data_IF_016630688767
#
_entry.id   IF_016630688767
#
_cell.length_a   1.000
_cell.length_b   1.000
_cell.length_c   1.000
_cell.angle_alpha   90.00
_cell.angle_beta   90.00
_cell.angle_gamma   90.00
#
_symmetry.space_group_name_H-M   'P 1'
#
loop_
_entity.id
_entity.type
_entity.pdbx_description
1 polymer ?
#
# COMPACT_ATOMS: atom_id res chain seq x y z
N UNK A 1 3.36 12.95 -26.91
CA UNK A 1 4.16 11.76 -26.96
C UNK A 1 3.87 10.45 -26.99
N UNK A 2 4.20 9.97 -28.23
CA UNK A 2 3.39 8.37 -28.30
C UNK A 2 4.09 7.75 -26.86
N UNK A 3 3.42 7.30 -25.90
CA UNK A 3 3.82 6.04 -24.44
C UNK A 3 4.12 4.84 -24.94
N UNK A 4 5.23 4.62 -24.81
CA UNK A 4 5.61 3.05 -24.92
C UNK A 4 6.00 2.61 -23.60
N UNK A 5 5.35 1.63 -23.40
CA UNK A 5 5.50 1.01 -21.49
C UNK A 5 6.74 0.32 -21.63
N UNK A 6 6.81 -0.75 -22.92
CA UNK A 6 8.15 -1.44 -22.95
C UNK A 6 8.94 -1.38 -22.94
N UNK A 7 9.46 0.31 -23.15
CA UNK A 7 10.54 0.61 -22.38
C UNK A 7 10.84 0.62 -20.70
N UNK A 8 10.27 0.90 -20.40
CA UNK A 8 9.67 0.93 -18.73
C UNK A 8 10.29 -0.63 -18.07
N UNK A 9 8.94 -1.35 -19.16
CA UNK A 9 9.15 -2.83 -18.98
C UNK A 9 10.30 -3.99 -18.81
N UNK A 10 11.07 -2.74 -19.82
CA UNK A 10 12.40 -3.70 -19.90
C UNK A 10 13.46 -3.46 -18.78
N UNK A 11 13.34 -2.57 -18.41
CA UNK A 11 14.26 -1.27 -17.29
C UNK A 11 13.89 -1.73 -15.80
N UNK A 12 12.90 -2.38 -15.77
CA UNK A 12 12.21 -3.05 -14.36
C UNK A 12 12.26 -4.18 -14.65
N UNK A 13 12.41 -5.41 -15.81
CA UNK A 13 12.53 -6.63 -15.55
C UNK A 13 10.96 -7.31 -15.55
N UNK A 14 9.80 -6.33 -15.84
CA UNK A 14 8.63 -7.10 -15.30
C UNK A 14 7.86 -6.31 -16.30
N UNK A 15 6.89 -7.47 -16.93
CA UNK A 15 6.14 -6.93 -17.72
C UNK A 15 4.47 -6.87 -17.38
N UNK A 16 4.03 -5.57 -17.49
CA UNK A 16 2.72 -5.92 -16.67
C UNK A 16 1.22 -5.87 -17.76
N UNK A 17 0.54 -6.37 -16.70
CA UNK A 17 -1.11 -7.02 -17.52
C UNK A 17 -1.80 -5.44 -17.92
N UNK A 18 -1.79 -4.74 -17.17
CA UNK A 18 -2.30 -3.64 -17.25
C UNK A 18 -1.51 -2.43 -17.49
N UNK A 19 -1.17 -2.20 -18.69
CA UNK A 19 0.12 -1.20 -18.76
C UNK A 19 -0.51 0.48 -19.18
N UNK A 20 -1.97 0.52 -18.36
CA UNK A 20 -2.32 1.60 -18.40
C UNK A 20 -2.13 2.47 -16.31
N UNK A 21 -1.67 1.02 -15.96
CA UNK A 21 -1.15 1.31 -14.15
C UNK A 21 -0.44 1.61 -14.21
N UNK A 22 1.04 1.23 -15.48
CA UNK A 22 2.31 1.42 -15.15
C UNK A 22 2.78 2.91 -15.78
N UNK A 23 1.33 3.70 -16.85
CA UNK A 23 1.31 4.78 -17.43
C UNK A 23 0.93 5.63 -16.10
N UNK A 24 -0.03 5.34 -15.26
CA UNK A 24 -0.74 6.27 -14.36
C UNK A 24 0.70 6.66 -13.22
N UNK A 25 1.10 5.40 -12.76
CA UNK A 25 2.69 5.57 -11.88
C UNK A 25 3.50 6.91 -12.57
N UNK A 26 3.57 6.82 -13.64
CA UNK A 26 4.88 7.64 -14.26
C UNK A 26 4.16 9.22 -14.57
N UNK A 27 2.94 9.48 -14.01
CA UNK A 27 2.10 10.09 -14.12
C UNK A 27 2.71 11.62 -13.24
N UNK A 28 3.29 12.28 -12.83
CA UNK A 28 3.36 13.51 -11.43
C UNK A 28 2.66 14.23 -11.42
N UNK A 29 2.02 14.92 -10.28
CA UNK A 29 1.15 15.72 -10.05
C UNK A 29 0.85 17.26 -11.05
N UNK A 30 2.13 18.06 -11.06
CA UNK A 30 2.37 18.64 -11.78
C UNK A 30 2.06 18.61 -13.50
N UNK A 31 2.40 17.33 -14.11
CA UNK A 31 1.57 17.19 -15.44
C UNK A 31 0.46 17.02 -15.34
N UNK A 32 -0.24 16.28 -14.27
CA UNK A 32 -1.44 16.27 -14.55
C UNK A 32 -2.25 17.71 -13.74
N UNK A 33 -2.09 18.63 -13.26
CA UNK A 33 -2.54 19.79 -13.31
C UNK A 33 -2.36 20.88 -15.07
N UNK A 34 -1.21 20.86 -14.97
CA UNK A 34 -1.13 21.03 -16.62
C UNK A 34 -2.42 20.59 -17.94
N UNK A 35 -2.73 18.92 -17.79
CA UNK A 35 -3.91 18.91 -18.38
C UNK A 35 -5.23 19.15 -17.56
N UNK A 36 -5.26 19.82 -16.86
CA UNK A 36 -6.66 20.29 -16.03
C UNK A 36 -7.02 19.35 -14.92
N UNK A 37 -8.25 19.91 -13.75
CA UNK A 37 -8.57 19.11 -13.02
C UNK A 37 -9.75 18.20 -12.87
N UNK A 38 -9.10 17.30 -11.80
CA UNK A 38 -9.25 15.95 -12.20
C UNK A 38 -8.92 14.99 -13.01
N UNK A 39 -7.34 15.28 -13.23
CA UNK A 39 -6.73 14.23 -14.05
C UNK A 39 -6.27 13.06 -12.76
N UNK A 40 -6.25 12.25 -13.18
CA UNK A 40 -5.22 10.97 -12.66
C UNK A 40 -4.18 10.96 -12.57
N UNK A 41 -3.69 11.11 -11.05
CA UNK A 41 -1.63 11.17 -10.92
C UNK A 41 -1.62 10.15 -10.22
N UNK A 42 -0.27 9.84 -10.01
CA UNK A 42 0.46 9.10 -9.13
C UNK A 42 0.46 8.75 -7.39
N UNK A 43 -0.20 9.97 -7.14
CA UNK A 43 -0.11 10.01 -5.60
C UNK A 43 -0.76 8.60 -4.93
N UNK A 44 -1.73 8.59 -5.49
CA UNK A 44 -2.81 6.96 -5.00
C UNK A 44 -1.85 6.29 -4.70
N UNK A 45 -0.87 6.13 -6.37
CA UNK A 45 -0.18 4.83 -6.19
C UNK A 45 1.04 4.64 -5.50
N UNK A 46 1.38 5.94 -5.02
CA UNK A 46 2.68 6.26 -3.96
C UNK A 46 2.74 5.98 -2.86
N UNK A 47 1.30 6.35 -2.77
CA UNK A 47 0.59 5.61 -1.29
C UNK A 47 0.83 4.63 -0.86
N UNK A 48 0.08 3.27 -1.81
CA UNK A 48 -0.19 1.89 -1.82
C UNK A 48 1.43 1.24 -2.03
N UNK A 49 2.14 2.05 -3.22
CA UNK A 49 3.62 1.31 -2.61
C UNK A 49 4.71 1.68 -1.79
N UNK A 50 4.19 2.92 -1.03
CA UNK A 50 4.91 2.98 0.08
C UNK A 50 4.58 1.64 1.38
N UNK A 51 3.36 1.57 1.15
CA UNK A 51 3.07 0.42 2.48
C UNK A 51 3.48 -0.84 1.77
N UNK A 52 3.31 -0.95 0.91
CA UNK A 52 3.49 -2.30 0.36
C UNK A 52 5.15 -2.40 0.47
N UNK A 53 6.27 -1.58 0.11
CA UNK A 53 7.53 -1.46 0.40
C UNK A 53 8.08 -1.70 1.25
N UNK A 54 7.19 -1.01 2.77
CA UNK A 54 7.60 -1.03 3.98
C UNK A 54 7.29 -2.53 4.71
N UNK A 55 6.38 -3.22 4.42
CA UNK A 55 6.06 -4.79 3.93
C UNK A 55 6.76 -5.77 3.86
N UNK A 56 6.98 -5.04 2.59
CA UNK A 56 7.95 -6.55 2.06
C UNK A 56 9.32 -5.82 2.58
N UNK A 57 9.71 -5.28 3.18
CA UNK A 57 11.28 -5.03 4.23
C UNK A 57 10.76 -5.55 5.51
N UNK A 58 9.58 -5.50 6.04
CA UNK A 58 9.41 -6.23 7.10
C UNK A 58 9.34 -7.82 6.95
N UNK A 59 8.69 -8.15 6.32
CA UNK A 59 8.99 -9.50 5.60
C UNK A 59 9.86 -10.00 5.44
N UNK A 60 10.95 -9.69 4.82
CA UNK A 60 12.37 -9.65 4.78
C UNK A 60 13.28 -9.98 5.43
N UNK A 61 13.03 -8.58 6.53
CA UNK A 61 13.96 -8.98 8.43
C UNK A 61 13.41 -9.71 8.89
N UNK A 62 11.67 -10.05 9.28
CA UNK A 62 11.56 -11.05 9.71
C UNK A 62 11.62 -12.39 9.74
N UNK A 63 12.21 -12.46 8.67
CA UNK A 63 12.23 -14.28 7.69
C UNK A 63 14.09 -14.01 7.83
N UNK A 64 14.80 -13.05 7.80
CA UNK A 64 16.04 -13.42 7.36
C UNK A 64 17.31 -12.94 8.41
N UNK A 65 16.79 -11.87 9.43
CA UNK A 65 17.53 -11.21 10.52
C UNK A 65 16.62 -11.36 12.08
N UNK A 66 16.85 -12.69 12.34
CA UNK A 66 15.37 -13.64 13.51
C UNK A 66 16.50 -12.73 14.65
N UNK A 67 17.93 -12.55 15.16
CA UNK A 67 18.59 -12.80 15.78
C UNK A 67 18.67 -11.10 15.96
N UNK A 68 17.89 -9.90 15.58
CA UNK A 68 18.36 -8.25 15.08
C UNK A 68 16.79 -7.80 16.03
N UNK A 69 17.41 -7.36 17.06
CA UNK A 69 16.39 -5.82 17.92
C UNK A 69 15.51 -5.67 16.88
N UNK A 70 14.22 -5.05 17.35
CA UNK A 70 13.11 -4.27 16.76
C UNK A 70 13.65 -2.90 16.43
N UNK A 71 14.88 -2.60 17.61
CA UNK A 71 14.98 -1.18 17.12
C UNK A 71 16.06 -1.12 15.79
N UNK A 72 16.75 -2.20 15.40
CA UNK A 72 17.49 -2.64 14.28
C UNK A 72 16.79 -2.83 12.89
N UNK A 73 15.11 -3.29 13.19
CA UNK A 73 14.30 -3.40 12.05
C UNK A 73 13.85 -1.91 11.33
N UNK A 74 13.21 -1.00 12.31
CA UNK A 74 13.30 0.48 12.34
C UNK A 74 14.26 0.67 11.46
N UNK A 75 15.34 1.02 12.38
CA UNK A 75 16.56 1.78 11.48
C UNK A 75 16.98 1.39 10.02
N UNK A 76 16.89 0.02 9.84
CA UNK A 76 17.39 -0.22 8.68
C UNK A 76 15.87 -0.55 7.69
N UNK A 77 15.20 -0.07 7.96
CA UNK A 77 13.72 -0.13 7.01
C UNK A 77 13.69 1.81 6.68
N UNK A 78 13.98 2.81 8.08
CA UNK A 78 14.02 4.15 7.43
C UNK A 78 15.56 4.19 6.34
N UNK A 79 16.40 3.49 6.58
CA UNK A 79 17.68 3.52 5.67
C UNK A 79 17.47 3.35 4.04
N UNK A 80 16.51 1.72 4.34
CA UNK A 80 15.87 1.55 2.84
C UNK A 80 15.00 2.57 2.06
N UNK A 81 14.22 3.00 2.95
CA UNK A 81 13.22 4.18 2.28
C UNK A 81 13.25 5.20 2.27
N UNK A 82 15.05 5.47 2.63
CA UNK A 82 15.51 7.00 2.88
C UNK A 82 15.21 7.87 0.51
N UNK A 83 15.01 8.85 0.81
CA UNK A 83 14.63 9.51 -0.27
C UNK A 83 15.74 9.30 -1.47
N UNK A 84 16.71 9.47 -0.90
CA UNK A 84 18.23 9.82 -1.73
C UNK A 84 18.40 8.89 -1.99
N UNK A 85 18.29 7.78 -1.30
CA UNK A 85 18.48 6.11 -1.79
C UNK A 85 17.70 5.74 -2.94
N UNK A 86 16.30 5.81 -2.79
CA UNK A 86 14.93 5.30 -3.68
C UNK A 86 15.90 6.51 -5.12
N UNK A 87 15.49 7.55 -5.02
CA UNK A 87 16.24 8.54 -6.10
C UNK A 87 17.47 7.64 -6.56
N UNK A 88 18.41 7.83 -6.19
CA UNK A 88 19.81 6.68 -6.67
C UNK A 88 19.18 5.76 -7.75
N UNK A 89 18.29 4.61 -7.09
CA UNK A 89 17.85 3.16 -7.43
C UNK A 89 17.15 3.59 -8.64
N UNK A 90 16.07 4.39 -8.29
CA UNK A 90 15.25 5.36 -9.91
C UNK A 90 16.25 5.36 -11.15
N UNK A 91 17.19 6.25 -10.95
CA UNK A 91 18.17 6.52 -12.06
C UNK A 91 19.47 5.07 -12.37
N UNK A 92 19.66 4.52 -11.66
CA UNK A 92 20.30 2.77 -11.51
C UNK A 92 19.26 2.19 -12.85
N UNK A 93 18.17 2.19 -12.42
CA UNK A 93 16.79 1.25 -13.14
C UNK A 93 17.18 2.18 -14.56
N UNK A 94 17.72 3.19 -15.13
CA UNK A 94 17.69 4.25 -16.34
C UNK A 94 15.99 5.15 -16.06
N UNK A 95 15.74 4.83 -15.43
CA UNK A 95 14.47 5.93 -14.98
C UNK A 95 14.43 7.27 -15.03
N UNK A 96 15.54 7.66 -15.24
CA UNK A 96 15.69 9.55 -14.58
C UNK A 96 15.02 9.55 -16.56
N UNK A 97 15.19 9.45 -17.18
CA UNK A 97 14.90 9.79 -18.39
C UNK A 97 13.77 9.65 -18.75
N UNK A 98 13.16 8.30 -18.33
CA UNK A 98 11.70 7.98 -18.25
C UNK A 98 10.48 8.00 -17.85
N UNK A 99 10.77 9.04 -16.69
CA UNK A 99 9.76 9.87 -16.33
C UNK A 99 8.92 10.84 -17.01
N UNK A 100 8.15 10.15 -18.12
CA UNK A 100 7.38 11.05 -18.98
C UNK A 100 6.48 11.68 -19.44
N UNK A 101 5.72 11.79 -18.15
CA UNK A 101 5.19 13.03 -17.62
C UNK A 101 5.01 13.16 -16.67
N UNK A 102 6.45 14.37 -16.32
CA UNK A 102 6.80 15.42 -15.54
C UNK A 102 6.44 17.03 -16.22
N UNK A 103 5.56 17.35 -15.22
CA UNK A 103 5.71 19.06 -16.19
C UNK A 103 7.07 19.86 -16.28
N UNK A 104 7.62 19.72 -14.86
CA UNK A 104 9.34 20.35 -14.72
C UNK A 104 10.40 19.39 -16.31
N UNK A 105 10.11 19.94 -17.27
CA UNK A 105 11.27 18.45 -18.34
C UNK A 105 12.38 19.08 -18.44
N UNK A 106 12.81 20.64 -18.13
CA UNK A 106 14.40 21.26 -18.44
C UNK A 106 15.23 21.30 -17.16
N UNK A 107 15.01 20.99 -16.06
CA UNK A 107 15.48 20.57 -14.86
C UNK A 107 16.04 19.41 -14.35
N UNK A 108 15.66 17.97 -15.31
CA UNK A 108 15.36 16.65 -14.71
C UNK A 108 17.37 16.53 -13.94
N UNK A 109 18.07 17.01 -14.78
CA UNK A 109 19.83 17.04 -14.34
C UNK A 109 19.81 17.61 -13.24
N UNK A 110 19.21 18.50 -12.88
CA UNK A 110 19.04 18.99 -11.06
C UNK A 110 18.31 18.46 -11.13
N UNK A 111 17.28 17.77 -11.01
CA UNK A 111 16.36 17.64 -9.81
C UNK A 111 16.91 16.18 -9.24
N UNK A 112 17.92 15.36 -10.27
CA UNK A 112 18.99 14.60 -10.03
C UNK A 112 19.54 14.37 -8.59
N UNK A 113 20.03 16.17 -8.96
CA UNK A 113 21.46 15.69 -7.53
C UNK A 113 20.83 17.33 -6.38
N UNK A 114 19.53 17.47 -6.62
CA UNK A 114 18.64 18.54 -5.83
C UNK A 114 17.85 17.35 -4.77
N UNK A 115 17.50 17.60 -3.50
CA UNK A 115 16.39 17.65 -2.99
C UNK A 115 15.92 18.61 -2.01
N UNK A 116 14.22 18.33 -2.14
CA UNK A 116 13.28 17.50 -2.43
C UNK A 116 12.99 17.40 -4.04
N UNK A 117 13.03 16.14 -4.98
CA UNK A 117 12.92 16.12 -6.27
C UNK A 117 11.94 14.72 -6.17
N UNK A 118 10.84 14.47 -6.72
CA UNK A 118 9.70 13.84 -7.70
C UNK A 118 10.34 12.23 -7.67
N UNK A 119 11.52 11.69 -7.60
CA UNK A 119 11.89 9.98 -7.63
C UNK A 119 11.87 9.17 -7.22
N UNK A 120 11.80 9.75 -5.86
CA UNK A 120 11.70 8.94 -4.85
C UNK A 120 10.03 8.51 -4.73
N UNK A 121 9.12 9.80 -4.88
CA UNK A 121 7.63 9.32 -5.07
C UNK A 121 7.28 8.29 -6.45
N UNK A 122 8.10 8.77 -7.58
CA UNK A 122 7.79 7.86 -8.49
C UNK A 122 8.29 6.49 -8.49
N UNK A 123 9.23 6.43 -7.60
CA UNK A 123 9.66 4.61 -7.48
C UNK A 123 8.70 4.08 -6.71
N UNK A 124 8.18 4.74 -5.31
CA UNK A 124 7.08 4.44 -4.95
C UNK A 124 5.96 4.01 -5.58
N UNK A 125 5.58 5.07 -6.71
CA UNK A 125 4.46 4.87 -7.60
C UNK A 125 4.32 4.04 -8.36
N UNK A 126 6.01 3.78 -9.23
CA UNK A 126 6.06 1.89 -9.33
C UNK A 126 5.87 1.28 -8.87
N UNK A 127 6.34 0.88 -7.59
CA UNK A 127 6.00 -0.28 -6.88
C UNK A 127 4.66 -0.35 -6.56
N UNK A 128 3.66 0.40 -5.77
CA UNK A 128 2.10 0.54 -6.36
C UNK A 128 1.48 -0.63 -7.15
N UNK A 129 1.80 0.32 -8.63
CA UNK A 129 1.92 -0.32 -10.16
C UNK A 129 2.03 -1.42 -10.07
N UNK A 130 3.75 -1.89 -9.74
CA UNK A 130 3.74 -3.41 -9.46
C UNK A 130 2.83 -4.50 -8.91
N UNK A 131 2.52 -4.01 -7.61
CA UNK A 131 1.72 -4.65 -6.38
C UNK A 131 0.36 -4.56 -6.78
N UNK A 132 -0.48 -3.78 -7.53
CA UNK A 132 -1.61 -4.14 -8.22
C UNK A 132 -1.38 -4.67 -9.45
N UNK A 133 -0.72 -4.82 -10.43
CA UNK A 133 -0.97 -5.33 -11.44
C UNK A 133 -0.55 -6.69 -11.30
N UNK A 134 0.71 -6.89 -10.34
CA UNK A 134 1.55 -8.18 -10.24
C UNK A 134 1.19 -8.95 -8.79
N UNK A 135 0.70 -8.89 -8.22
CA UNK A 135 0.69 -8.81 -7.10
C UNK A 135 1.79 -8.84 -6.07
N UNK A 136 1.42 -9.01 -4.60
CA UNK A 136 2.76 -8.91 -3.65
C UNK A 136 3.65 -9.75 -3.63
N UNK A 137 3.80 -10.96 -4.09
CA UNK A 137 4.62 -12.07 -4.26
C UNK A 137 5.66 -11.49 -5.66
N UNK A 138 4.96 -11.07 -6.49
CA UNK A 138 6.44 -10.38 -7.45
C UNK A 138 6.65 -8.91 -6.57
N UNK A 139 5.88 -8.28 -6.10
CA UNK A 139 6.46 -6.61 -5.80
C UNK A 139 7.99 -6.89 -4.92
N UNK A 140 7.25 -8.25 -4.12
CA UNK A 140 8.48 -8.69 -3.21
C UNK A 140 9.43 -8.81 -3.01
N UNK A 141 9.51 -9.80 -4.75
CA UNK A 141 10.72 -10.44 -4.98
C UNK A 141 11.22 -9.23 -5.87
N UNK A 142 10.91 -8.49 -6.53
CA UNK A 142 11.33 -7.34 -7.17
C UNK A 142 12.30 -6.41 -5.67
N UNK A 143 11.45 -5.94 -5.39
CA UNK A 143 11.95 -5.16 -4.03
C UNK A 143 13.32 -6.02 -3.46
N UNK A 144 13.44 -7.43 -3.33
CA UNK A 144 13.86 -8.04 -2.73
C UNK A 144 15.85 -7.75 -3.16
N UNK A 145 15.57 -7.66 -4.62
CA UNK A 145 16.55 -7.87 -5.43
C UNK A 145 16.94 -6.93 -5.86
N UNK A 146 16.14 -5.97 -5.89
CA UNK A 146 16.49 -4.07 -6.78
C UNK A 146 16.92 -3.04 -5.11
N UNK A 147 16.37 -3.63 -4.27
CA UNK A 147 16.50 -2.24 -3.07
C UNK A 147 16.82 -3.39 -1.60
N UNK A 148 16.38 -4.04 -1.46
CA UNK A 148 16.12 -4.71 -0.09
C UNK A 148 17.93 -5.51 0.32
N UNK A 149 18.15 -6.57 -0.74
CA UNK A 149 19.01 -7.67 -0.48
C UNK A 149 20.85 -6.80 -0.54
N UNK A 150 20.46 -6.16 -1.74
CA UNK A 150 21.94 -5.33 -1.69
C UNK A 150 21.95 -4.31 -0.49
N UNK A 151 21.66 -4.33 0.53
CA UNK A 151 21.72 -3.56 2.05
C UNK A 151 21.91 -4.44 3.12
N UNK A 152 20.96 -5.30 2.94
CA UNK A 152 20.57 -6.34 3.84
C UNK A 152 21.08 -7.76 4.08
N UNK A 153 21.97 -8.28 2.90
CA UNK A 153 22.62 -9.52 2.90
C UNK A 153 24.05 -9.25 3.87
N UNK A 154 24.22 -7.83 4.15
CA UNK A 154 25.86 -8.47 5.29
C UNK A 154 25.16 -8.55 6.71
N UNK A 155 23.80 -8.66 6.73
CA UNK A 155 23.19 -9.31 8.20
C UNK A 155 22.77 -10.85 7.98
N UNK A 156 23.43 -11.11 6.91
CA UNK A 156 22.59 -12.45 6.94
C UNK A 156 23.76 -13.47 7.82
N UNK A 157 22.92 -14.44 8.61
CA UNK A 157 23.51 -15.40 9.91
C UNK A 157 22.88 -16.25 9.74
N UNK A 158 23.08 -17.75 10.45
CA UNK A 158 22.91 -18.67 10.35
C UNK A 158 22.35 -19.01 11.90
N UNK A 159 21.61 -18.29 12.11
CA UNK A 159 20.89 -17.99 13.64
C UNK A 159 19.28 -18.05 13.39
N UNK A 160 19.00 -19.09 13.96
CA UNK A 160 17.21 -19.07 13.43
C UNK A 160 16.51 -18.81 15.16
N UNK A 161 17.38 -18.40 15.95
CA UNK A 161 16.73 -18.02 17.48
C UNK A 161 16.30 -16.62 17.34
N UNK A 162 14.91 -16.30 17.41
CA UNK A 162 14.45 -14.46 17.60
C UNK A 162 14.76 -13.95 19.15
N UNK A 163 15.47 -12.71 18.75
CA UNK A 163 15.94 -11.86 19.71
C UNK A 163 15.17 -11.84 20.83
N UNK A 164 13.11 -11.14 19.78
CA UNK A 164 12.45 -10.69 20.85
C UNK A 164 11.25 -11.44 19.38
N UNK A 165 11.11 -12.45 19.53
CA UNK A 165 9.45 -13.12 19.16
C UNK A 165 8.34 -12.50 19.02
N UNK A 166 7.86 -12.00 19.65
CA UNK A 166 6.50 -11.63 19.72
C UNK A 166 6.86 -9.86 19.22
N UNK A 167 7.97 -8.98 19.96
CA UNK A 167 8.30 -7.98 19.51
C UNK A 167 8.30 -7.62 17.91
N UNK A 168 8.98 -8.63 17.12
CA UNK A 168 9.02 -9.07 15.63
C UNK A 168 8.44 -9.17 15.14
N UNK A 169 7.17 -10.26 15.58
CA UNK A 169 5.91 -10.62 15.02
C UNK A 169 4.88 -9.49 15.00
N UNK A 170 4.92 -8.59 15.85
CA UNK A 170 4.04 -6.97 16.08
C UNK A 170 4.55 -6.15 15.03
N UNK A 171 6.18 -5.98 14.63
CA UNK A 171 6.78 -5.45 13.55
C UNK A 171 6.30 -5.85 12.23
N UNK A 172 6.27 -7.07 12.06
CA UNK A 172 5.69 -7.70 10.74
C UNK A 172 4.27 -7.49 10.51
N UNK A 173 3.39 -7.69 11.35
CA UNK A 173 1.91 -7.37 11.85
C UNK A 173 1.78 -5.88 11.58
N UNK A 174 2.19 -5.15 11.87
CA UNK A 174 1.89 -3.52 11.67
C UNK A 174 1.82 -2.96 10.50
N UNK A 175 3.22 -3.53 9.77
CA UNK A 175 3.49 -3.38 8.07
C UNK A 175 2.53 -3.67 6.99
N UNK A 176 1.81 -5.42 7.83
CA UNK A 176 1.10 -5.75 7.08
C UNK A 176 -0.26 -4.91 7.13
N UNK A 177 -1.01 -5.09 8.15
CA UNK A 177 -2.07 -4.61 8.36
C UNK A 177 -2.07 -3.06 7.32
N UNK A 178 -1.09 -2.10 7.85
CA UNK A 178 -1.18 -1.16 6.61
C UNK A 178 -1.16 -1.57 5.55
N UNK A 179 -0.55 -2.53 5.07
CA UNK A 179 -0.63 -2.70 3.28
C UNK A 179 -1.96 -3.39 2.86
N UNK A 180 -2.54 -3.81 3.72
CA UNK A 180 -4.06 -4.92 3.39
C UNK A 180 -4.88 -3.77 3.20
N UNK A 181 -4.78 -2.78 4.93
CA UNK A 181 -5.99 -1.66 4.73
C UNK A 181 -5.87 -0.38 3.30
N UNK A 182 -4.56 -0.40 2.88
CA UNK A 182 -4.65 0.29 2.11
C UNK A 182 -4.69 -0.19 0.73
N UNK A 183 -4.57 -1.44 0.19
CA UNK A 183 -4.96 -1.65 -0.34
C UNK A 183 -6.65 -1.91 -1.05
N UNK A 184 -7.23 -2.64 0.08
CA UNK A 184 -8.61 -2.29 0.50
C UNK A 184 -9.05 -1.09 0.37
N UNK A 185 -8.73 0.07 0.43
CA UNK A 185 -9.18 1.33 0.19
C UNK A 185 -8.97 1.80 -1.00
N UNK A 186 -7.82 1.63 -1.85
CA UNK A 186 -7.30 1.91 -3.09
C UNK A 186 -8.22 1.22 -4.13
N UNK A 187 -8.61 0.46 -3.99
CA UNK A 187 -10.01 -0.15 -4.79
C UNK A 187 -10.94 0.01 -4.39
N UNK A 188 -11.67 0.00 -3.42
CA UNK A 188 -13.13 0.31 -2.65
C UNK A 188 -13.70 1.89 -2.79
N UNK A 189 -12.22 2.26 -3.11
CA UNK A 189 -12.37 4.40 -3.09
C UNK A 189 -12.02 4.68 -3.97
N UNK A 190 -12.51 4.74 -5.59
CA UNK A 190 -11.59 5.44 -6.66
C UNK A 190 -12.38 6.62 -6.63
N UNK A 191 -11.43 7.21 -6.93
CA UNK A 191 -10.75 8.88 -7.03
C UNK A 191 -10.94 9.67 -5.55
N UNK A 192 -10.64 9.06 -4.22
CA UNK A 192 -10.38 9.10 -3.47
C UNK A 192 -9.01 9.69 -3.42
N UNK A 193 -8.24 11.38 -2.99
CA UNK A 193 -7.23 11.60 -2.87
C UNK A 193 -6.32 10.82 -1.56
N UNK A 194 -5.17 10.63 -1.91
CA UNK A 194 -4.02 9.86 -1.06
C UNK A 194 -3.95 10.28 0.44
N UNK A 195 -4.28 11.66 0.46
CA UNK A 195 -4.42 12.01 1.43
C UNK A 195 -5.57 11.36 2.70
N UNK A 196 -6.80 11.84 1.90
CA UNK A 196 -7.91 10.47 2.48
C UNK A 196 -8.00 9.51 2.53
N UNK A 197 -7.28 8.66 1.68
CA UNK A 197 -6.87 7.20 1.44
C UNK A 197 -5.88 7.12 2.99
N UNK A 198 -5.33 7.87 3.41
CA UNK A 198 -3.96 7.97 4.49
C UNK A 198 -4.56 8.35 5.88
N UNK A 199 -5.84 9.23 6.03
CA UNK A 199 -6.89 9.24 6.89
C UNK A 199 -7.85 7.84 7.50
N UNK A 200 -8.86 7.62 6.27
CA UNK A 200 -9.47 6.19 6.30
C UNK A 200 -8.31 5.05 6.83
N UNK A 201 -7.11 5.10 6.54
CA UNK A 201 -6.22 3.95 6.82
C UNK A 201 -5.76 4.28 8.41
N UNK A 202 -5.77 5.52 8.91
CA UNK A 202 -5.57 5.76 10.28
C UNK A 202 -6.86 5.17 11.30
N UNK A 203 -7.58 5.45 10.87
CA UNK A 203 -8.74 5.54 11.57
C UNK A 203 -9.05 3.48 11.67
N UNK A 204 -8.71 2.87 10.30
CA UNK A 204 -9.03 1.45 10.10
C UNK A 204 -7.90 0.81 11.38
N UNK A 205 -6.85 1.51 11.16
CA UNK A 205 -5.73 0.90 12.03
C UNK A 205 -4.46 1.57 13.27
N UNK A 206 -6.14 2.12 13.76
CA UNK A 206 -5.73 3.08 15.02
C UNK A 206 -5.27 2.31 16.02
N UNK A 207 -4.64 2.31 17.09
CA UNK A 207 -4.83 0.88 18.42
C UNK A 207 -6.06 0.95 19.27
N UNK A 208 -6.76 1.78 19.22
CA UNK A 208 -7.95 1.83 19.88
C UNK A 208 -9.07 0.97 19.00
N UNK A 209 -9.15 1.31 17.60
CA UNK A 209 -9.98 -0.31 16.68
C UNK A 209 -9.12 -1.22 16.50
N UNK A 210 -7.67 -1.52 16.68
CA UNK A 210 -7.08 -2.93 16.66
C UNK A 210 -7.39 -3.67 18.16
N UNK A 211 -7.54 -2.70 19.04
CA UNK A 211 -8.00 -3.27 20.72
C UNK A 211 -9.66 -4.09 20.30
N UNK A 212 -10.40 -3.15 19.77
CA UNK A 212 -11.36 -3.34 19.26
C UNK A 212 -11.44 -4.68 18.75
N UNK A 213 -10.97 -4.85 17.69
CA UNK A 213 -10.53 -5.90 16.89
C UNK A 213 -10.45 -7.10 17.46
N UNK A 214 -9.41 -7.33 18.65
CA UNK A 214 -8.93 -8.37 19.07
C UNK A 214 -9.29 -8.82 19.98
N UNK A 215 -10.64 -8.02 20.43
CA UNK A 215 -11.42 -8.54 21.66
C UNK A 215 -12.50 -9.38 20.82
N UNK A 216 -12.56 -8.84 19.81
CA UNK A 216 -13.66 -9.83 19.00
C UNK A 216 -13.27 -11.15 18.49
N UNK A 217 -11.92 -11.65 18.43
CA UNK A 217 -11.18 -12.82 17.91
C UNK A 217 -11.20 -13.84 18.45
N UNK A 218 -12.09 -15.35 18.51
CA UNK A 218 -11.64 -16.12 19.49
C UNK A 218 -10.42 -17.10 18.27
N UNK A 219 -8.67 -16.74 19.51
CA UNK A 219 -7.59 -17.17 18.85
C UNK A 219 -7.70 -19.01 19.45
N UNK A 220 -9.26 -19.46 20.16
CA UNK A 220 -8.86 -21.20 19.79
C UNK A 220 -8.94 -21.44 18.94
N UNK A 221 -10.20 -20.97 18.02
CA UNK A 221 -10.95 -21.43 16.95
C UNK A 221 -9.51 -21.16 15.56
N UNK A 222 -9.18 -20.61 16.04
CA UNK A 222 -7.77 -19.99 15.01
C UNK A 222 -6.87 -21.28 14.61
N UNK A 223 -6.30 -21.87 13.49
CA UNK A 223 -5.37 -22.40 13.54
C UNK A 223 -3.72 -21.81 12.95
N UNK A 224 -3.19 -21.33 14.07
CA UNK A 224 -1.75 -20.26 13.65
C UNK A 224 -0.63 -21.13 14.11
N UNK A 225 -0.41 -22.41 14.23
CA UNK A 225 0.93 -22.68 13.85
C UNK A 225 1.57 -22.03 15.58
N UNK A 226 2.67 -22.54 15.60
CA UNK A 226 3.96 -21.76 16.72
C UNK A 226 3.42 -20.77 16.83
N UNK A 227 3.34 -19.70 16.33
CA UNK A 227 3.07 -18.42 16.12
C UNK A 227 2.13 -18.09 17.61
N UNK A 228 1.18 -19.09 17.56
CA UNK A 228 -0.57 -18.75 18.43
C UNK A 228 0.35 -18.20 20.09
N UNK A 229 1.54 -18.88 20.42
CA UNK A 229 1.58 -18.59 21.79
C UNK A 229 2.41 -17.03 22.06
N UNK A 230 2.91 -16.65 20.36
CA UNK A 230 2.95 -15.16 20.66
C UNK A 230 2.16 -14.27 20.14
N UNK A 231 0.53 -14.55 20.19
CA UNK A 231 -0.10 -13.18 19.85
C UNK A 231 -0.69 -13.33 20.63
N UNK A 232 -0.39 -11.82 21.13
CA UNK A 232 -0.40 -10.80 22.57
C UNK A 232 -1.05 -9.28 21.86
N UNK A 233 -1.79 -9.27 20.63
CA UNK A 233 -2.41 -7.83 19.79
C UNK A 233 -2.69 -8.35 18.44
N UNK A 234 -3.70 -7.54 17.76
CA UNK A 234 -4.23 -7.70 16.81
C UNK A 234 -3.18 -7.58 15.50
N UNK A 235 -2.00 -7.05 15.67
CA UNK A 235 -1.33 -6.77 14.62
C UNK A 235 -0.29 -8.11 15.11
N UNK A 236 0.00 -8.55 16.21
CA UNK A 236 0.75 -10.14 16.24
C UNK A 236 -0.46 -11.24 15.21
N UNK A 237 -1.36 -11.22 16.10
CA UNK A 237 -2.44 -12.12 15.05
C UNK A 237 -2.19 -11.64 13.61
N UNK A 238 -2.15 -10.76 13.19
CA UNK A 238 -2.44 -10.20 11.41
C UNK A 238 -1.55 -11.18 10.86
N UNK A 239 -0.16 -11.30 11.59
CA UNK A 239 1.60 -11.87 11.50
C UNK A 239 1.03 -13.07 11.28
N UNK A 240 0.58 -13.61 12.26
CA UNK A 240 0.62 -15.02 12.07
C UNK A 240 -0.58 -15.45 11.30
N UNK A 241 -1.61 -14.88 11.54
CA UNK A 241 -2.73 -15.34 9.85
C UNK A 241 -1.59 -15.96 8.43
N UNK A 242 -1.09 -14.14 8.24
CA UNK A 242 -0.07 -14.38 7.05
C UNK A 242 1.18 -15.28 6.87
N UNK A 243 1.93 -15.84 8.19
CA UNK A 243 2.79 -16.93 8.02
C UNK A 243 2.25 -18.02 7.93
N UNK A 244 0.53 -18.18 8.57
CA UNK A 244 0.11 -19.62 8.27
C UNK A 244 -0.64 -19.54 6.56
N UNK A 245 -1.01 -18.86 6.35
CA UNK A 245 -1.43 -18.80 4.59
C UNK A 245 0.03 -18.96 3.75
N UNK A 246 1.21 -18.68 4.09
CA UNK A 246 2.31 -18.91 3.48
C UNK A 246 2.63 -20.19 3.76
N UNK A 247 2.57 -20.53 4.63
CA UNK A 247 3.00 -22.27 5.12
C UNK A 247 2.35 -23.38 4.30
N UNK A 248 0.63 -22.53 4.03
CA UNK A 248 0.00 -24.20 3.39
C UNK A 248 0.81 -23.91 2.07
N UNK A 249 1.72 -23.64 1.36
CA UNK A 249 2.12 -24.13 0.10
C UNK A 249 1.82 -22.93 -1.18
N UNK A 250 0.77 -22.52 -1.05
CA UNK A 250 -0.09 -21.41 -1.67
C UNK A 250 0.45 -19.92 -1.86
N UNK A 251 0.78 -19.64 -3.17
CA UNK A 251 1.08 -18.38 -3.64
C UNK A 251 -0.21 -16.94 -3.41
N UNK A 252 0.23 -16.70 -2.15
CA UNK A 252 -1.16 -15.88 -1.53
C UNK A 252 -1.62 -15.64 -0.20
N UNK A 253 -0.61 -15.70 0.74
CA UNK A 253 -0.30 -15.47 1.72
C UNK A 253 -1.04 -13.88 2.16
N UNK A 254 -0.42 -12.77 1.59
CA UNK A 254 -0.92 -11.26 1.56
C UNK A 254 -2.66 -11.28 0.86
N UNK A 255 -2.89 -11.80 0.24
CA UNK A 255 -4.15 -11.64 -0.18
C UNK A 255 -5.36 -12.60 0.39
N UNK A 256 -4.90 -13.51 0.95
CA UNK A 256 -5.57 -14.26 2.07
C UNK A 256 -5.30 -13.95 3.02
N UNK A 257 -4.74 -13.00 3.92
CA UNK A 257 -4.79 -12.00 5.08
C UNK A 257 -5.69 -11.05 4.77
N UNK A 258 -5.57 -10.59 3.55
CA UNK A 258 -6.60 -9.32 3.23
C UNK A 258 -7.78 -9.44 3.24
N UNK A 259 -8.46 -10.78 2.52
CA UNK A 259 -9.67 -10.92 2.46
C UNK A 259 -9.72 -11.54 4.26
N UNK A 260 -9.20 -12.36 4.96
CA UNK A 260 -9.87 -12.55 6.55
C UNK A 260 -9.76 -11.33 7.06
N UNK A 261 -9.04 -10.26 6.86
CA UNK A 261 -9.06 -9.08 7.05
C UNK A 261 -10.47 -8.36 7.18
N UNK A 262 -10.60 -8.03 5.83
CA UNK A 262 -11.82 -7.52 4.72
C UNK A 262 -13.15 -8.09 5.64
N UNK A 263 -13.28 -9.91 5.29
CA UNK A 263 -14.38 -10.26 5.84
C UNK A 263 -14.72 -10.17 7.31
N UNK A 264 -13.91 -10.27 8.41
CA UNK A 264 -14.17 -10.23 9.76
C UNK A 264 -14.42 -9.47 10.24
N UNK A 265 -13.16 -7.84 9.89
CA UNK A 265 -13.03 -6.67 10.84
C UNK A 265 -13.78 -5.09 9.64
N UNK A 266 -14.13 -5.13 8.40
CA UNK A 266 -14.76 -4.49 7.92
C UNK A 266 -15.72 -4.20 7.66
N UNK A 267 -16.31 -2.99 7.69
CA UNK A 267 -17.47 -2.87 7.30
C UNK A 267 -17.29 -2.11 5.86
N UNK A 268 -18.24 -2.15 4.92
CA UNK A 268 -18.11 -1.56 3.97
C UNK A 268 -18.62 -0.18 3.82
N UNK A 269 -19.96 -0.42 4.21
CA UNK A 269 -20.68 0.72 4.26
C UNK A 269 -19.85 1.94 5.19
N UNK A 270 -19.25 1.61 6.20
CA UNK A 270 -19.33 2.79 7.39
C UNK A 270 -17.91 3.03 6.90
N UNK A 271 -17.00 2.44 5.85
CA UNK A 271 -15.60 2.99 5.24
C UNK A 271 -16.61 3.74 4.24
N UNK A 272 -17.43 3.47 3.15
CA UNK A 272 -17.91 4.36 2.41
C UNK A 272 -18.68 5.84 2.86
N UNK A 273 -19.42 5.40 4.21
CA UNK A 273 -20.11 6.69 4.85
C UNK A 273 -18.78 7.56 5.09
N UNK A 274 -18.20 7.20 5.54
CA UNK A 274 -16.77 7.81 6.21
C UNK A 274 -16.21 8.53 5.11
N UNK A 275 -15.78 7.97 3.72
CA UNK A 275 -15.45 8.39 2.56
C UNK A 275 -16.04 9.70 1.81
N UNK A 276 -17.55 9.02 2.08
CA UNK A 276 -18.51 10.01 1.33
C UNK A 276 -18.34 11.67 2.51
N UNK A 277 -18.30 11.63 3.80
CA UNK A 277 -18.31 12.58 4.53
C UNK A 277 -16.58 13.53 4.73
N UNK A 278 -15.88 12.95 3.91
CA UNK A 278 -14.67 13.46 3.42
C UNK A 278 -14.75 14.21 2.21
N UNK A 279 -15.54 13.56 1.50
CA UNK A 279 -15.27 14.24 -0.03
C UNK A 279 -16.23 15.36 0.36
N UNK A 280 -17.07 15.38 0.72
CA UNK A 280 -17.98 16.75 1.22
C UNK A 280 -17.25 17.82 1.30
N UNK A 281 -16.15 18.17 2.59
CA UNK A 281 -15.63 18.39 3.40
C UNK A 281 -15.02 18.94 2.03
N UNK A 282 -14.39 18.09 1.01
CA UNK A 282 -13.70 18.70 -0.28
C UNK A 282 -14.43 19.73 -1.49
N UNK A 283 -15.89 19.62 -0.87
CA UNK A 283 -16.51 20.20 -1.74
C UNK A 283 -16.90 19.54 -3.26
N UNK A 284 -16.80 18.30 -2.92
CA UNK A 284 -17.64 17.06 -3.57
C UNK A 284 -19.28 17.58 -3.60
N UNK A 285 -19.70 17.72 -4.69
CA UNK A 285 -21.18 17.12 -4.90
C UNK A 285 -22.05 16.20 -4.45
N UNK A 286 -23.32 15.55 -4.19
CA UNK A 286 -23.34 14.56 -4.39
C UNK A 286 -23.79 13.71 -5.51
N UNK A 287 -23.85 14.46 -5.90
CA UNK A 287 -24.03 13.91 -7.67
C UNK A 287 -22.98 13.35 -8.16
N UNK A 288 -21.79 14.14 -7.77
CA UNK A 288 -20.10 13.80 -8.16
C UNK A 288 -19.90 12.32 -7.51
N UNK A 289 -20.64 12.52 -6.42
CA UNK A 289 -20.15 11.58 -5.13
C UNK A 289 -20.78 10.47 -5.80
N UNK A 290 -22.12 10.08 -5.98
CA UNK A 290 -23.27 8.84 -6.64
C UNK A 290 -22.16 8.34 -7.75
N UNK A 291 -21.63 9.38 -8.79
CA UNK A 291 -20.96 9.11 -9.95
C UNK A 291 -19.81 8.55 -9.98
N UNK A 292 -18.97 9.29 -9.17
CA UNK A 292 -18.02 9.11 -9.41
C UNK A 292 -16.65 8.10 -7.92
N UNK A 293 -17.48 7.72 -6.38
CA UNK A 293 -17.32 6.83 -5.63
C UNK A 293 -17.78 5.49 -5.91
N UNK A 294 -19.45 6.21 -6.07
CA UNK A 294 -20.51 4.63 -5.47
C UNK A 294 -20.64 4.10 -7.25
N UNK A 295 -19.98 4.85 -8.25
CA UNK A 295 -19.82 3.97 -9.24
C UNK A 295 -21.67 3.94 -10.05
N UNK A 296 -22.38 4.60 -9.68
CA UNK A 296 -23.78 4.67 -10.19
C UNK A 296 -24.03 5.97 -11.62
N UNK A 297 -23.79 5.10 -13.36
CA UNK A 297 -24.04 6.39 -13.70
C UNK A 297 -24.96 6.70 -14.24
N UNK A 298 -25.59 7.45 -15.37
CA UNK A 298 -26.40 8.57 -15.67
C UNK A 298 -27.81 7.76 -14.96
N UNK A 299 -28.00 6.33 -15.74
CA UNK A 299 -29.20 5.45 -16.09
C UNK A 299 -29.74 5.30 -14.67
N UNK A 300 -28.34 4.92 -13.87
CA UNK A 300 -28.60 4.18 -12.33
C UNK A 300 -28.81 5.21 -11.01
N UNK A 301 -28.63 6.81 -11.49
CA UNK A 301 -28.61 7.57 -10.66
C UNK A 301 -29.83 7.95 -9.58
N UNK A 302 -30.69 7.68 -9.63
CA UNK A 302 -32.02 7.55 -9.04
C UNK A 302 -31.65 6.51 -7.54
N UNK A 303 -31.47 4.82 -8.05
CA UNK A 303 -30.81 3.56 -6.95
C UNK A 303 -29.45 4.39 -6.02
N UNK A 304 -28.89 4.77 -6.86
CA UNK A 304 -27.31 5.15 -6.18
C UNK A 304 -27.53 6.58 -5.27
N UNK A 305 -28.62 7.53 -5.32
CA UNK A 305 -29.05 8.40 -4.97
C UNK A 305 -29.85 8.19 -3.68
N UNK A 306 -30.71 6.75 -3.67
CA UNK A 306 -31.00 6.27 -2.70
C UNK A 306 -30.13 5.49 -1.79
N UNK A 307 -29.20 4.95 -2.05
CA UNK A 307 -28.20 4.14 -1.43
C UNK A 307 -27.40 5.32 -0.80
N UNK A 308 -27.15 6.16 -1.24
CA UNK A 308 -26.74 7.46 -0.69
C UNK A 308 -27.32 8.15 0.47
N UNK A 309 -28.71 8.74 0.25
CA UNK A 309 -29.01 8.65 1.48
C UNK A 309 -29.39 8.12 2.66
N UNK A 310 -29.66 6.36 2.58
CA UNK A 310 -29.45 5.58 3.44
C UNK A 310 -28.31 5.47 3.96
N UNK A 311 -27.23 5.86 3.45
CA UNK A 311 -25.89 5.84 4.27
C UNK A 311 -25.45 7.24 5.01
N UNK A 312 -25.79 8.23 4.61
CA UNK A 312 -25.92 9.58 5.31
C UNK A 312 -26.93 9.55 6.19
N UNK A 313 -28.12 8.88 6.21
CA UNK A 313 -29.21 9.24 7.37
C UNK A 313 -28.91 8.39 8.34
N UNK A 314 -28.29 7.02 8.31
CA UNK A 314 -27.37 6.08 9.31
C UNK A 314 -27.21 6.94 10.24
N UNK A 315 -26.71 8.26 10.55
CA UNK A 315 -26.39 8.79 11.65
C UNK A 315 -27.62 8.80 12.48
N UNK A 316 -28.81 8.59 12.48
CA UNK A 316 -29.64 8.81 13.68
C UNK A 316 -30.16 7.24 14.27
N UNK A 317 -29.14 6.37 14.17
CA UNK A 317 -30.11 5.13 15.46
C UNK A 317 -28.38 4.90 15.66
N UNK A 318 -27.72 4.82 16.73
CA UNK A 318 -26.68 4.51 17.47
C UNK A 318 -26.51 5.82 18.60
#
# INVERSE_FOLDING_TARGET
>A
MEWNPALVEAKIGIQFKNRDILRLALIHPSYSEELGEGTPNNERLEFLGDAAMNFAIADYLYSHTPYLEVANFSALREKLMEGERLTKLWYQLGLGEAYPFLGITSDRFILRQKFPNPFDRGFKALVGAIHLDRGFSQSRNWLNKKLIAPVLERYLKPITERSNPNKQLQFLGDSLLKAVVLEYLYRHLPNVRAGRLGELSRELTGKERQSEYFKKVDLTALKLGDEKALVKSFKALVAAMYLQYNASGDKGGFKKTENWFVEQFVDGDEVLRRAIALLLEDGKSQKWIVRHLMGYESKDYHEGREKYNQLIEGKNLL
#
